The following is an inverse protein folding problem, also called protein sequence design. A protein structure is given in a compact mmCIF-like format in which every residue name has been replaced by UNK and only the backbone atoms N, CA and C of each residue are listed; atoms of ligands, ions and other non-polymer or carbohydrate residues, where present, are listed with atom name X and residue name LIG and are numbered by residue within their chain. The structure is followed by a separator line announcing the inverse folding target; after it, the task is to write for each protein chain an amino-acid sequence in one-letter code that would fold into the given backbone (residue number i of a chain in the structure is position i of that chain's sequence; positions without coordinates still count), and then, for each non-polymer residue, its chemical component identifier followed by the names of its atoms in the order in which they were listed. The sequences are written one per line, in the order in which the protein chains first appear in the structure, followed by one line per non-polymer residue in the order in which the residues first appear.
data_IF_965873984785
#
_entry.id   IF_965873984785
#
_cell.length_a   1.000
_cell.length_b   1.000
_cell.length_c   1.000
_cell.angle_alpha   90.00
_cell.angle_beta   90.00
_cell.angle_gamma   90.00
#
_symmetry.space_group_name_H-M   'P 1'
#
loop_
_entity.id
_entity.type
_entity.pdbx_description
1 polymer ?
#
# COMPACT_ATOMS: atom_id res chain seq x y z
N UNK A 1 12.24 29.34 -22.89
CA UNK A 1 12.07 28.55 -23.90
C UNK A 1 12.89 27.11 -22.64
N UNK A 2 11.85 26.18 -22.26
CA UNK A 2 12.42 25.33 -21.45
C UNK A 2 13.00 24.41 -21.96
N UNK A 3 14.17 23.99 -21.81
CA UNK A 3 15.11 22.38 -22.37
C UNK A 3 15.43 21.52 -21.80
N UNK A 4 15.02 20.41 -21.95
CA UNK A 4 15.22 18.74 -21.35
C UNK A 4 16.88 19.07 -21.10
N UNK A 5 17.37 18.71 -19.90
CA UNK A 5 18.99 18.82 -19.47
C UNK A 5 19.16 17.12 -20.10
N UNK A 6 18.83 16.30 -20.30
CA UNK A 6 18.92 15.13 -20.98
C UNK A 6 18.99 14.62 -22.67
N UNK A 7 18.37 15.08 -22.82
CA UNK A 7 18.14 15.49 -24.46
C UNK A 7 18.68 16.50 -25.09
N UNK A 8 18.42 17.63 -24.74
CA UNK A 8 18.95 19.15 -25.58
C UNK A 8 17.41 19.40 -26.36
N UNK A 9 16.68 19.02 -26.09
CA UNK A 9 15.42 19.06 -26.72
C UNK A 9 14.25 20.40 -26.45
N UNK A 10 13.52 21.04 -26.78
CA UNK A 10 13.21 21.96 -26.21
C UNK A 10 11.20 21.41 -25.89
N UNK A 11 11.01 21.45 -24.72
CA UNK A 11 9.97 21.03 -24.25
C UNK A 11 8.76 21.62 -24.83
N UNK A 12 8.73 22.22 -25.60
CA UNK A 12 7.63 23.18 -25.62
C UNK A 12 7.05 22.83 -27.50
N UNK A 13 7.92 22.09 -28.27
CA UNK A 13 7.87 21.74 -29.38
C UNK A 13 7.32 20.17 -29.72
N UNK A 14 7.35 19.66 -29.04
CA UNK A 14 6.07 18.31 -28.81
C UNK A 14 7.27 17.19 -29.40
N UNK A 15 8.52 17.10 -28.74
CA UNK A 15 9.12 16.62 -29.16
C UNK A 15 9.44 15.07 -28.26
N UNK A 16 9.78 14.40 -28.84
CA UNK A 16 10.02 13.16 -27.82
C UNK A 16 11.20 13.02 -27.43
N UNK A 17 11.15 13.12 -25.74
CA UNK A 17 12.51 12.38 -25.32
C UNK A 17 13.66 11.29 -26.45
N UNK A 18 14.79 11.41 -25.67
CA UNK A 18 15.59 10.41 -26.32
C UNK A 18 16.27 9.34 -25.34
N UNK A 19 16.29 9.72 -24.07
CA UNK A 19 16.25 8.90 -22.94
C UNK A 19 15.02 7.27 -23.31
N UNK A 20 15.33 6.51 -23.63
CA UNK A 20 14.52 5.34 -23.81
C UNK A 20 14.16 4.73 -22.44
N UNK A 21 15.27 4.19 -21.49
CA UNK A 21 14.97 3.35 -20.37
C UNK A 21 15.92 4.56 -18.75
N UNK A 22 15.53 3.61 -18.02
CA UNK A 22 16.65 4.43 -17.05
C UNK A 22 17.21 2.56 -16.62
N UNK A 23 18.48 2.86 -15.65
CA UNK A 23 19.11 2.14 -15.02
C UNK A 23 19.05 2.14 -13.22
N UNK A 24 18.74 0.47 -12.71
CA UNK A 24 18.42 0.62 -11.32
C UNK A 24 19.56 -0.91 -11.30
N UNK A 25 20.78 -0.22 -10.11
CA UNK A 25 21.47 -1.50 -10.23
C UNK A 25 21.89 -1.61 -11.44
N UNK A 26 22.10 -1.21 -12.73
CA UNK A 26 22.67 -1.67 -13.95
C UNK A 26 21.76 -2.32 -14.57
N UNK A 27 20.51 -2.85 -14.11
CA UNK A 27 19.46 -3.21 -14.77
C UNK A 27 18.45 -2.28 -15.70
N UNK A 28 18.30 -2.61 -16.84
CA UNK A 28 17.78 -1.33 -17.80
C UNK A 28 16.00 -1.76 -17.41
N UNK A 29 15.20 -0.71 -17.32
CA UNK A 29 13.81 -0.69 -17.28
C UNK A 29 13.16 0.24 -18.49
N UNK A 30 12.73 -0.06 -19.46
CA UNK A 30 12.17 1.25 -20.56
C UNK A 30 10.98 1.92 -19.97
N UNK A 31 11.28 3.06 -20.09
CA UNK A 31 10.64 4.03 -19.73
C UNK A 31 9.32 3.80 -20.49
N UNK A 32 8.23 4.27 -20.06
CA UNK A 32 6.43 3.88 -20.41
C UNK A 32 6.35 5.67 -21.03
N UNK A 33 5.77 5.56 -22.54
CA UNK A 33 5.45 6.32 -23.78
C UNK A 33 4.12 7.29 -23.07
N UNK A 34 4.27 8.51 -23.21
CA UNK A 34 2.80 9.04 -23.13
C UNK A 34 1.87 8.63 -23.89
N UNK A 35 0.81 8.37 -23.64
CA UNK A 35 -0.90 7.77 -23.84
C UNK A 35 -1.92 8.82 -23.64
N UNK A 36 -2.47 10.01 -24.51
CA UNK A 36 -3.75 10.62 -24.38
C UNK A 36 -4.37 9.91 -23.28
N UNK A 37 -5.12 10.64 -22.57
CA UNK A 37 -6.49 10.31 -21.88
C UNK A 37 -7.54 10.14 -22.58
N UNK A 38 -8.76 9.52 -22.37
CA UNK A 38 -9.86 9.64 -23.24
C UNK A 38 -10.96 10.91 -22.61
N UNK A 39 -10.99 11.68 -23.67
CA UNK A 39 -11.28 12.97 -23.26
C UNK A 39 -10.49 14.23 -23.67
N UNK A 40 -8.96 13.96 -23.71
CA UNK A 40 -7.93 15.00 -24.14
C UNK A 40 -8.38 15.92 -25.64
N UNK A 41 -8.11 16.95 -25.85
CA UNK A 41 -8.09 16.95 -27.51
C UNK A 41 -7.21 17.32 -27.72
N UNK A 42 -5.62 17.45 -26.88
CA UNK A 42 -4.44 18.36 -27.57
C UNK A 42 -3.81 17.04 -27.80
N UNK A 43 -4.06 15.59 -27.22
CA UNK A 43 -2.57 14.77 -27.13
C UNK A 43 -1.69 14.95 -27.43
N UNK A 44 -1.20 15.62 -25.93
CA UNK A 44 0.12 16.06 -26.09
C UNK A 44 0.09 15.91 -24.34
N UNK A 45 1.29 15.87 -23.71
CA UNK A 45 1.19 15.69 -22.13
C UNK A 45 1.49 17.47 -21.97
N UNK A 46 0.67 16.99 -20.29
CA UNK A 46 0.30 18.78 -20.38
C UNK A 46 1.60 19.13 -19.12
N UNK A 47 2.54 18.66 -19.36
CA UNK A 47 3.73 18.70 -18.64
C UNK A 47 4.47 19.04 -19.67
N UNK A 48 5.26 18.06 -19.84
CA UNK A 48 6.99 18.36 -21.15
C UNK A 48 6.00 18.37 -22.43
N UNK A 49 5.22 18.81 -22.89
CA UNK A 49 4.44 18.77 -24.40
C UNK A 49 4.34 17.62 -25.41
N UNK A 50 4.96 16.63 -24.62
CA UNK A 50 5.36 14.97 -25.92
C UNK A 50 3.82 14.75 -26.40
N UNK A 51 4.00 14.36 -27.37
CA UNK A 51 2.73 14.08 -28.23
C UNK A 51 2.30 12.58 -27.89
N UNK A 52 1.15 12.32 -28.14
CA UNK A 52 0.85 10.75 -27.94
C UNK A 52 1.94 9.90 -28.48
N UNK A 53 2.20 8.94 -28.14
CA UNK A 53 3.36 7.96 -28.38
C UNK A 53 4.87 8.13 -27.89
N UNK A 54 4.81 9.34 -27.35
CA UNK A 54 6.31 9.90 -27.67
C UNK A 54 6.92 9.24 -25.85
N UNK A 55 8.35 9.32 -25.85
CA UNK A 55 9.12 9.36 -24.74
C UNK A 55 8.85 11.06 -23.95
N UNK A 56 7.70 10.65 -22.53
CA UNK A 56 8.53 11.87 -21.59
C UNK A 56 9.41 12.30 -21.45
N UNK A 57 9.62 13.66 -21.19
CA UNK A 57 11.60 14.17 -20.72
C UNK A 57 11.66 14.11 -19.52
N UNK A 58 12.80 13.96 -19.08
CA UNK A 58 12.60 13.40 -17.41
C UNK A 58 12.63 14.62 -16.74
N UNK A 59 12.27 14.68 -15.43
CA UNK A 59 11.70 15.54 -14.56
C UNK A 59 10.24 15.66 -14.80
N UNK A 60 9.57 14.88 -16.35
CA UNK A 60 8.22 15.38 -16.16
C UNK A 60 7.25 14.86 -14.93
N UNK A 61 5.94 15.69 -14.68
CA UNK A 61 5.34 15.16 -13.38
C UNK A 61 4.25 14.38 -14.27
N UNK A 62 4.11 14.23 -15.28
CA UNK A 62 2.71 12.74 -15.61
C UNK A 62 3.69 11.77 -16.12
N UNK A 63 5.21 11.67 -16.14
CA UNK A 63 5.91 10.55 -16.34
C UNK A 63 5.68 9.60 -15.26
N UNK A 64 5.61 8.08 -15.83
CA UNK A 64 5.06 6.91 -14.78
C UNK A 64 7.03 6.08 -14.53
N UNK A 65 7.11 6.28 -13.27
CA UNK A 65 7.98 5.54 -12.92
C UNK A 65 8.34 3.85 -13.11
N UNK A 66 9.40 3.30 -14.62
CA UNK A 66 9.18 2.44 -14.88
C UNK A 66 9.18 0.82 -13.97
N UNK A 67 10.06 1.35 -12.53
CA UNK A 67 9.56 0.38 -11.49
C UNK A 67 9.03 0.09 -10.69
N UNK A 68 8.36 1.10 -9.95
CA UNK A 68 7.03 0.57 -9.18
C UNK A 68 5.37 1.28 -9.79
N UNK A 69 5.44 1.79 -11.15
CA UNK A 69 4.58 2.24 -11.74
C UNK A 69 3.64 4.02 -10.92
N UNK A 70 4.63 4.67 -10.13
CA UNK A 70 4.13 5.80 -9.52
C UNK A 70 4.69 6.44 -10.72
N UNK A 71 4.40 7.60 -10.22
CA UNK A 71 5.03 9.37 -10.61
C UNK A 71 6.16 8.94 -10.53
N UNK A 72 7.18 9.39 -11.68
CA UNK A 72 8.64 9.29 -11.55
C UNK A 72 9.39 10.01 -10.73
N UNK A 73 8.98 11.50 -10.83
CA UNK A 73 9.62 12.22 -9.83
C UNK A 73 9.55 11.90 -8.15
N UNK A 74 8.52 11.69 -8.15
CA UNK A 74 8.13 11.63 -6.77
C UNK A 74 8.26 9.47 -5.95
N UNK A 75 8.73 8.86 -7.03
CA UNK A 75 9.15 7.88 -6.92
C UNK A 75 10.24 7.31 -5.74
N UNK A 76 10.69 6.52 -4.90
CA UNK A 76 10.97 6.14 -4.01
C UNK A 76 12.25 5.20 -5.07
N UNK A 77 11.94 5.03 -6.29
CA UNK A 77 13.30 3.87 -7.20
C UNK A 77 14.68 4.42 -7.23
N UNK A 78 15.65 3.65 -6.82
CA UNK A 78 17.38 4.36 -7.14
C UNK A 78 17.83 4.37 -8.42
N UNK A 79 17.53 5.40 -9.01
CA UNK A 79 17.78 5.57 -10.14
C UNK A 79 19.53 5.85 -10.76
N UNK A 80 19.86 4.94 -11.52
CA UNK A 80 21.30 5.21 -11.88
C UNK A 80 21.47 6.90 -12.63
N UNK A 81 20.54 6.85 -13.42
CA UNK A 81 20.46 8.48 -13.97
C UNK A 81 20.14 9.66 -13.04
N UNK A 82 19.86 9.56 -12.43
CA UNK A 82 19.27 10.06 -10.59
C UNK A 82 20.74 10.45 -9.58
N UNK A 83 21.77 10.37 -10.00
CA UNK A 83 22.92 9.96 -8.52
C UNK A 83 22.50 11.62 -7.48
N UNK A 84 22.46 12.14 -7.44
CA UNK A 84 22.43 13.56 -7.17
C UNK A 84 20.83 13.49 -5.97
N UNK A 85 20.90 12.45 -5.34
CA UNK A 85 19.84 13.03 -3.63
C UNK A 85 21.37 12.53 -3.15
N UNK A 86 22.52 13.03 -3.66
CA UNK A 86 23.89 12.81 -2.32
C UNK A 86 23.47 13.64 -1.68
N UNK A 87 23.43 13.40 -0.46
CA UNK A 87 23.96 14.10 0.67
C UNK A 87 25.26 15.20 0.57
N UNK A 88 24.55 16.53 0.64
CA UNK A 88 25.79 16.74 1.05
C UNK A 88 26.36 16.28 1.97
N UNK A 89 27.95 16.51 1.65
CA UNK A 89 28.69 15.38 2.97
C UNK A 89 29.06 16.79 3.60
N UNK A 90 28.26 16.14 5.08
CA UNK A 90 28.79 16.44 6.20
C UNK A 90 30.08 15.90 6.17
N UNK A 91 30.98 17.14 6.49
CA UNK A 91 32.77 16.38 6.84
C UNK A 91 33.32 15.98 7.84
N UNK A 92 33.04 14.74 7.64
CA UNK A 92 34.01 13.86 8.67
C UNK A 92 34.49 12.77 8.15
N UNK A 93 35.51 13.14 7.18
CA UNK A 93 36.79 12.45 7.18
C UNK A 93 37.09 11.77 8.37
N UNK A 94 37.21 10.76 8.81
CA UNK A 94 38.04 9.43 9.30
C UNK A 94 37.99 7.68 9.13
N UNK A 95 38.66 7.44 7.88
CA UNK A 95 39.46 6.13 8.90
C UNK A 95 38.59 4.94 8.34
N UNK A 96 38.34 4.14 6.92
CA UNK A 96 38.67 2.77 7.07
C UNK A 96 38.36 2.44 6.28
N UNK A 97 40.15 1.75 5.55
CA UNK A 97 40.61 1.61 4.45
C UNK A 97 39.89 0.01 4.37
N UNK A 98 39.70 -0.67 3.04
CA UNK A 98 39.51 -2.39 3.16
C UNK A 98 39.94 -2.58 2.11
N UNK A 99 41.02 -2.75 1.39
CA UNK A 99 41.71 -3.40 0.29
C UNK A 99 40.69 -4.67 -0.58
N UNK A 100 40.70 -4.23 -2.39
CA UNK A 100 40.16 -5.26 -3.24
C UNK A 100 40.64 -6.67 -3.35
N UNK A 101 39.87 -7.66 -3.41
CA UNK A 101 39.57 -8.29 -4.34
C UNK A 101 38.17 -9.28 -5.43
N UNK A 102 38.65 -8.78 -6.52
CA UNK A 102 37.83 -9.56 -7.56
C UNK A 102 38.21 -10.78 -7.93
N UNK A 103 36.93 -12.12 -7.69
CA UNK A 103 37.22 -13.07 -8.47
C UNK A 103 35.59 -13.45 -9.09
N UNK A 104 35.90 -14.09 -10.04
CA UNK A 104 34.62 -14.75 -10.93
C UNK A 104 33.99 -15.56 -10.41
N UNK A 105 32.42 -15.73 -10.71
CA UNK A 105 31.79 -17.43 -10.07
C UNK A 105 31.74 -17.80 -11.17
N UNK A 106 32.08 -19.21 -10.89
CA UNK A 106 31.05 -20.61 -11.83
C UNK A 106 29.64 -21.19 -11.63
N UNK A 107 29.42 -21.13 -12.28
CA UNK A 107 27.59 -21.62 -11.58
C UNK A 107 27.85 -22.86 -11.95
N UNK A 108 27.42 -23.83 -10.77
CA UNK A 108 27.48 -25.02 -10.37
C UNK A 108 25.58 -25.50 -9.78
N UNK A 109 24.61 -26.53 -10.63
CA UNK A 109 23.10 -26.55 -10.46
C UNK A 109 23.48 -27.20 -9.10
N UNK A 110 22.20 -26.29 -8.75
CA UNK A 110 21.44 -26.54 -7.23
C UNK A 110 20.94 -28.19 -7.00
N UNK A 111 21.44 -28.26 -5.29
CA UNK A 111 20.41 -29.19 -4.88
C UNK A 111 19.51 -28.58 -4.11
N UNK A 112 18.63 -29.36 -3.90
CA UNK A 112 17.64 -29.31 -2.93
C UNK A 112 17.67 -28.81 -1.56
N UNK A 113 16.67 -27.80 -1.38
CA UNK A 113 16.66 -26.99 -0.06
C UNK A 113 15.67 -27.92 1.17
N UNK A 114 16.70 -28.12 2.52
CA UNK A 114 16.24 -28.93 3.60
C UNK A 114 15.82 -28.38 4.48
N UNK A 115 14.79 -27.80 5.43
CA UNK A 115 13.83 -26.81 6.47
C UNK A 115 14.94 -25.45 6.70
N UNK A 116 13.96 -24.53 6.09
CA UNK A 116 14.89 -23.36 6.75
C UNK A 116 14.89 -23.03 7.98
N UNK A 117 16.20 -22.50 8.64
CA UNK A 117 16.02 -21.66 9.70
C UNK A 117 15.75 -20.65 9.85
N UNK A 118 15.73 -19.67 10.89
CA UNK A 118 15.57 -18.44 10.71
C UNK A 118 16.01 -17.35 10.19
N UNK A 119 15.54 -16.40 9.36
CA UNK A 119 16.59 -15.79 8.41
C UNK A 119 17.55 -14.49 9.25
N UNK A 120 18.90 -15.27 8.69
CA UNK A 120 20.01 -14.11 8.83
C UNK A 120 20.17 -12.99 8.30
N UNK A 121 19.91 -11.65 8.59
CA UNK A 121 20.27 -10.62 8.29
C UNK A 121 19.49 -9.23 8.32
N UNK A 122 18.65 -9.47 8.74
CA UNK A 122 17.89 -8.03 9.00
C UNK A 122 18.56 -6.88 9.57
N UNK A 123 18.57 -5.57 9.30
CA UNK A 123 19.28 -4.36 9.73
C UNK A 123 17.97 -4.27 10.91
N UNK A 124 18.62 -4.09 12.52
CA UNK A 124 17.60 -3.73 13.98
C UNK A 124 17.05 -2.46 13.45
N UNK A 125 15.80 -2.47 14.27
CA UNK A 125 15.35 -1.26 14.35
C UNK A 125 15.87 -0.06 14.46
N UNK A 126 16.73 -0.31 15.76
CA UNK A 126 16.94 0.84 16.42
C UNK A 126 18.16 1.08 15.54
N UNK A 127 18.97 0.50 14.43
CA UNK A 127 19.77 1.31 13.58
C UNK A 127 19.02 1.65 12.44
N UNK A 128 17.98 1.00 11.84
CA UNK A 128 17.27 1.36 10.79
C UNK A 128 16.64 3.19 10.98
N UNK A 129 16.12 3.31 12.19
CA UNK A 129 15.23 4.46 12.66
C UNK A 129 16.32 5.53 13.29
N UNK A 130 17.42 5.50 13.04
CA UNK A 130 18.75 6.05 13.92
C UNK A 130 18.61 7.65 13.27
N UNK A 131 17.97 7.52 12.14
CA UNK A 131 18.24 8.92 11.49
C UNK A 131 17.02 9.59 11.99
N UNK A 132 16.23 9.13 11.65
CA UNK A 132 14.63 9.90 12.30
C UNK A 132 14.98 10.00 13.91
N UNK A 133 15.86 9.11 14.71
CA UNK A 133 15.86 10.11 15.89
C UNK A 133 16.56 10.99 16.24
N UNK A 134 17.71 10.93 15.77
CA UNK A 134 18.41 12.63 15.24
C UNK A 134 17.39 13.48 15.32
N UNK A 135 16.79 13.42 14.19
CA UNK A 135 15.60 14.33 13.53
C UNK A 135 14.68 15.19 14.83
N UNK A 136 14.60 14.01 15.12
CA UNK A 136 13.24 14.39 16.23
C UNK A 136 13.33 14.16 17.37
N UNK A 137 15.15 14.52 18.10
CA UNK A 137 15.40 14.49 19.20
C UNK A 137 14.54 14.79 20.31
N UNK A 138 14.20 16.27 20.14
CA UNK A 138 13.41 17.16 20.46
C UNK A 138 12.68 16.64 21.45
N UNK A 139 11.45 16.25 20.57
CA UNK A 139 10.21 15.72 20.66
C UNK A 139 9.91 14.49 21.48
N UNK A 140 11.02 13.44 21.05
CA UNK A 140 11.58 12.32 21.86
C UNK A 140 12.06 12.24 23.33
N UNK A 141 12.77 13.32 23.10
CA UNK A 141 12.99 13.88 24.82
C UNK A 141 11.60 14.36 25.83
N UNK A 142 10.91 15.10 25.30
CA UNK A 142 9.40 15.62 25.79
C UNK A 142 8.49 14.57 25.77
N UNK A 143 8.25 13.44 24.84
CA UNK A 143 7.29 12.41 25.01
C UNK A 143 7.83 11.65 25.74
N UNK A 144 8.56 11.23 25.97
CA UNK A 144 9.49 10.30 26.79
C UNK A 144 9.23 11.03 28.67
N UNK A 145 9.72 12.13 28.70
CA UNK A 145 9.48 13.05 29.69
C UNK A 145 7.80 12.53 30.46
N UNK A 146 6.95 12.88 29.00
CA UNK A 146 5.38 13.51 29.37
C UNK A 146 4.94 11.76 29.67
N UNK A 147 5.31 10.38 28.77
CA UNK A 147 5.01 9.03 29.23
C UNK A 147 5.43 8.90 30.82
N UNK A 148 6.78 9.06 31.20
CA UNK A 148 6.99 8.77 32.56
C UNK A 148 6.47 9.41 33.30
N UNK A 149 5.75 10.67 33.43
CA UNK A 149 5.09 11.37 34.32
C UNK A 149 3.95 11.10 34.19
N UNK A 150 3.39 10.26 33.26
CA UNK A 150 2.18 9.88 33.21
C UNK A 150 1.99 8.39 33.85
N UNK A 151 3.26 7.62 34.02
CA UNK A 151 3.48 6.16 34.48
C UNK A 151 3.43 5.16 33.64
N UNK A 152 3.21 5.69 31.85
CA UNK A 152 4.00 4.89 31.20
C UNK A 152 4.99 4.73 30.77
N UNK A 153 5.51 4.02 29.70
CA UNK A 153 6.20 4.10 28.83
C UNK A 153 6.25 4.18 27.16
N UNK A 154 7.55 4.76 26.71
CA UNK A 154 7.19 4.74 25.17
C UNK A 154 8.49 4.35 24.58
N UNK A 155 8.64 3.34 23.35
CA UNK A 155 9.64 2.97 22.91
C UNK A 155 9.91 3.95 22.15
N UNK A 156 10.98 4.79 22.24
CA UNK A 156 11.41 5.64 21.25
C UNK A 156 12.02 5.58 19.70
N UNK A 157 11.99 3.97 19.76
CA UNK A 157 12.32 3.88 18.31
C UNK A 157 11.01 3.48 17.51
N UNK A 158 10.20 3.31 17.78
CA UNK A 158 8.94 3.51 17.16
C UNK A 158 8.20 4.83 17.27
N UNK A 159 8.21 5.35 18.33
CA UNK A 159 8.07 6.76 18.13
C UNK A 159 8.73 8.07 16.84
N UNK A 160 10.24 7.57 16.85
CA UNK A 160 10.70 8.52 15.87
C UNK A 160 10.48 7.94 14.53
N UNK A 161 9.86 6.99 14.61
CA UNK A 161 9.53 6.15 13.11
C UNK A 161 7.87 6.48 12.81
N UNK A 162 7.17 6.84 13.93
CA UNK A 162 5.94 7.31 14.10
C UNK A 162 5.99 8.81 13.38
N UNK A 163 6.63 9.75 14.16
CA UNK A 163 6.97 10.91 14.07
C UNK A 163 7.43 11.15 12.37
N UNK A 164 8.21 10.40 11.70
CA UNK A 164 8.79 10.43 10.61
C UNK A 164 7.23 10.03 10.05
N UNK A 165 6.68 9.32 9.85
CA UNK A 165 5.75 9.22 9.06
C UNK A 165 4.63 9.75 9.13
N UNK A 166 4.20 10.56 10.57
CA UNK A 166 2.70 10.69 10.63
C UNK A 166 3.21 12.23 10.31
N UNK A 167 4.09 13.31 10.45
CA UNK A 167 4.77 14.50 10.56
C UNK A 167 5.31 14.90 8.62
N UNK A 168 5.81 13.97 7.93
CA UNK A 168 6.60 14.06 6.79
C UNK A 168 5.36 13.72 5.54
N UNK A 169 4.03 13.19 6.05
CA UNK A 169 3.72 12.48 4.58
C UNK A 169 2.44 13.89 4.04
N UNK A 170 2.17 14.69 4.81
CA UNK A 170 1.32 15.76 4.35
C UNK A 170 1.43 16.88 4.15
N UNK A 171 2.88 17.06 3.87
CA UNK A 171 3.66 18.32 3.26
C UNK A 171 3.59 19.27 4.68
N UNK A 172 4.43 19.11 5.58
CA UNK A 172 5.06 19.29 6.51
C UNK A 172 4.70 19.43 7.88
N UNK A 173 4.88 19.56 9.09
CA UNK A 173 4.10 19.65 10.60
C UNK A 173 2.90 20.47 10.94
N UNK A 174 2.50 21.40 9.36
CA UNK A 174 1.28 22.07 9.80
C UNK A 174 -0.17 21.58 8.99
N UNK A 175 0.18 20.39 8.14
CA UNK A 175 -1.30 19.72 7.61
C UNK A 175 -2.26 19.22 8.72
N UNK A 176 -3.27 19.19 8.29
CA UNK A 176 -4.13 18.65 9.36
C UNK A 176 -4.16 16.84 9.30
N UNK A 177 -4.08 16.69 10.35
CA UNK A 177 -3.83 15.19 10.33
C UNK A 177 -5.74 14.66 10.67
N UNK A 178 -5.69 13.46 9.90
CA UNK A 178 -6.99 12.78 9.57
C UNK A 178 -7.08 11.51 10.38
N UNK A 179 -8.41 11.10 10.53
CA UNK A 179 -8.14 9.80 10.95
C UNK A 179 -8.07 8.50 9.48
N UNK A 180 -8.04 8.76 8.22
CA UNK A 180 -7.69 7.55 7.55
C UNK A 180 -6.32 7.86 7.61
N UNK A 181 -5.28 8.98 7.90
CA UNK A 181 -4.06 9.52 7.70
C UNK A 181 -3.61 8.15 8.86
N UNK A 182 -3.67 8.19 9.90
CA UNK A 182 -3.53 7.38 11.21
C UNK A 182 -3.74 5.51 11.03
N UNK A 183 -5.11 5.28 10.00
CA UNK A 183 -5.35 3.82 9.60
C UNK A 183 -4.03 3.36 9.08
N UNK A 184 -3.83 4.46 7.55
CA UNK A 184 -3.14 3.97 6.78
C UNK A 184 -1.69 4.00 7.22
N UNK A 185 -1.22 4.78 8.44
CA UNK A 185 0.21 4.52 9.23
C UNK A 185 0.29 3.20 9.60
N UNK A 186 -0.82 2.85 10.29
CA UNK A 186 -0.28 1.38 10.32
C UNK A 186 -0.41 0.57 9.80
N UNK A 187 -1.49 1.01 8.50
CA UNK A 187 -1.71 -0.71 7.46
C UNK A 187 -0.80 -0.31 6.03
N UNK A 188 -0.25 0.43 5.65
CA UNK A 188 0.53 0.60 4.90
C UNK A 188 1.94 0.89 4.76
N UNK A 189 2.08 2.28 5.66
CA UNK A 189 3.44 3.00 5.64
C UNK A 189 4.20 2.44 6.74
N UNK A 190 3.98 2.12 7.96
CA UNK A 190 4.84 1.24 8.54
C UNK A 190 5.46 0.09 8.01
N UNK A 191 4.43 -0.96 7.67
CA UNK A 191 4.97 -2.17 7.05
C UNK A 191 5.59 -1.86 5.85
N UNK A 192 5.34 -0.70 5.23
CA UNK A 192 6.20 -0.83 3.72
C UNK A 192 7.91 0.36 4.00
N UNK A 193 7.56 1.29 5.28
CA UNK A 193 8.95 1.46 5.59
C UNK A 193 9.58 0.19 5.89
N UNK A 194 9.42 -0.75 6.47
CA UNK A 194 10.35 -1.61 7.53
C UNK A 194 10.48 -2.47 6.84
N UNK A 195 10.12 -2.83 5.69
CA UNK A 195 10.26 -3.60 4.22
C UNK A 195 11.25 -3.08 3.52
N UNK A 196 11.68 -1.64 3.43
CA UNK A 196 12.26 -1.17 2.79
C UNK A 196 13.43 -1.10 3.70
N UNK A 197 13.42 -0.74 4.43
CA UNK A 197 14.55 -0.43 5.37
C UNK A 197 15.17 -1.95 6.00
N UNK A 198 15.05 -2.83 5.62
CA UNK A 198 14.47 -4.44 5.95
C UNK A 198 15.30 -4.83 7.74
N UNK A 199 13.82 -4.03 7.83
CA UNK A 199 13.77 -4.30 9.45
C UNK A 199 12.28 -5.38 9.85
N UNK A 200 12.79 -5.77 11.11
CA UNK A 200 11.04 -6.41 11.18
C UNK A 200 9.93 -5.43 11.66
N UNK A 201 8.96 -5.79 11.75
CA UNK A 201 7.95 -5.03 11.86
C UNK A 201 7.36 -4.78 13.37
N UNK A 202 7.99 -3.53 14.14
CA UNK A 202 7.69 -3.68 15.94
C UNK A 202 5.97 -3.93 15.78
N UNK A 203 5.96 -4.76 16.85
CA UNK A 203 4.42 -5.46 17.71
C UNK A 203 3.70 -4.12 17.88
N UNK A 204 4.45 -3.40 18.88
CA UNK A 204 3.83 -2.17 19.45
C UNK A 204 3.48 -0.90 19.04
N UNK A 205 3.27 -1.45 17.65
CA UNK A 205 3.52 0.26 16.90
C UNK A 205 2.27 0.94 17.17
N UNK A 206 0.85 0.10 17.16
CA UNK A 206 -0.47 0.60 17.67
C UNK A 206 -0.18 1.86 19.10
N UNK A 207 0.48 1.01 20.08
CA UNK A 207 0.56 1.41 21.55
C UNK A 207 1.64 2.58 21.27
N UNK A 208 2.14 2.87 20.63
CA UNK A 208 3.25 3.85 20.66
C UNK A 208 2.39 4.85 19.84
N UNK A 209 1.95 4.91 18.95
CA UNK A 209 1.43 5.75 17.53
C UNK A 209 0.20 6.61 19.05
N UNK A 210 -0.42 5.86 19.92
CA UNK A 210 -1.66 5.98 20.86
C UNK A 210 -0.60 7.09 21.60
N UNK A 211 0.50 6.97 22.27
CA UNK A 211 1.40 7.52 23.22
C UNK A 211 1.77 8.78 22.50
N UNK A 212 2.16 8.83 21.13
CA UNK A 212 2.65 10.34 20.55
C UNK A 212 1.42 11.11 20.59
N UNK A 213 0.06 10.41 19.95
CA UNK A 213 -1.02 11.38 19.35
C UNK A 213 -1.54 11.56 20.90
N UNK A 214 -1.68 11.62 21.96
CA UNK A 214 -1.40 11.44 23.05
C UNK A 214 -0.93 13.04 23.80
N UNK A 215 0.24 12.98 23.37
CA UNK A 215 1.33 13.90 24.01
C UNK A 215 1.12 14.79 23.17
N UNK A 216 1.13 14.83 22.02
CA UNK A 216 0.68 15.77 20.55
C UNK A 216 -0.55 16.96 21.22
N UNK A 217 -1.72 15.74 21.52
CA UNK A 217 -2.70 16.39 21.71
C UNK A 217 -2.81 17.50 23.14
N UNK A 218 -1.94 16.60 24.23
CA UNK A 218 -1.83 17.46 25.54
C UNK A 218 -0.91 18.51 25.41
N UNK A 219 0.30 18.41 24.64
CA UNK A 219 0.77 19.59 24.51
C UNK A 219 0.90 20.73 23.08
N UNK A 220 -0.61 20.47 22.79
CA UNK A 220 -1.13 21.57 21.78
C UNK A 220 -0.36 21.65 20.14
N UNK A 221 0.19 20.10 19.88
CA UNK A 221 0.77 19.64 18.96
C UNK A 221 0.05 19.43 17.50
N UNK A 222 -0.89 19.14 17.96
CA UNK A 222 -1.97 18.32 17.00
C UNK A 222 -2.21 19.57 15.59
N UNK A 223 -2.07 19.61 14.67
CA UNK A 223 -1.98 19.97 13.43
C UNK A 223 -3.47 21.12 13.49
N UNK A 224 -3.45 22.87 13.69
CA UNK A 224 -4.99 23.29 13.37
C UNK A 224 -5.72 22.65 12.66
N UNK A 225 -6.94 22.37 12.61
CA UNK A 225 -7.84 21.87 11.82
C UNK A 225 -7.87 20.06 11.69
N UNK A 226 -7.37 19.60 12.43
CA UNK A 226 -6.94 18.31 12.76
C UNK A 226 -8.32 17.29 13.00
N UNK A 227 -8.68 16.08 12.78
CA UNK A 227 -9.85 15.49 12.78
C UNK A 227 -9.31 15.48 14.94
N UNK A 228 -10.26 15.54 15.78
CA UNK A 228 -10.23 15.11 17.09
C UNK A 228 -9.42 13.93 18.11
N UNK A 229 -8.66 14.29 18.81
CA UNK A 229 -7.56 12.72 19.21
C UNK A 229 -8.62 11.79 19.27
N UNK A 230 -9.87 11.37 19.96
CA UNK A 230 -10.74 10.43 20.14
C UNK A 230 -11.07 9.58 18.58
N UNK A 231 -11.18 10.44 17.53
CA UNK A 231 -11.22 10.30 16.33
C UNK A 231 -10.04 9.78 15.14
N UNK A 232 -8.83 10.27 16.05
CA UNK A 232 -7.62 9.78 14.89
C UNK A 232 -7.00 8.73 15.87
N UNK A 233 -7.09 8.25 17.07
CA UNK A 233 -7.07 6.74 17.98
C UNK A 233 -8.00 5.57 17.29
N UNK A 234 -8.90 5.52 16.30
CA UNK A 234 -10.21 4.93 16.67
C UNK A 234 -9.20 3.36 15.87
N UNK A 235 -8.65 3.87 14.63
CA UNK A 235 -7.61 2.73 13.61
C UNK A 235 -6.78 2.20 15.04
N UNK A 236 -6.44 2.72 15.94
CA UNK A 236 -5.35 2.49 16.87
C UNK A 236 -6.27 0.97 17.86
N UNK A 237 -7.38 1.52 18.03
CA UNK A 237 -8.48 0.93 18.75
C UNK A 237 -8.65 -0.73 17.72
N UNK A 238 -8.95 -0.07 16.38
CA UNK A 238 -9.98 -1.02 15.33
C UNK A 238 -8.99 -2.16 14.75
N UNK A 239 -7.49 -1.90 14.25
CA UNK A 239 -6.66 -2.62 14.06
C UNK A 239 -5.59 -2.62 14.75
N UNK A 240 -5.70 -2.06 15.82
CA UNK A 240 -4.04 -2.12 16.73
C UNK A 240 -4.63 -3.11 17.97
N UNK A 241 -5.34 -3.46 18.16
CA UNK A 241 -6.26 -4.00 19.53
C UNK A 241 -5.90 -3.55 20.88
N UNK A 242 -5.92 -1.96 20.41
CA UNK A 242 -6.45 -1.14 22.19
C UNK A 242 -7.60 -1.12 22.25
N UNK A 243 -7.73 -0.95 23.91
CA UNK A 243 -8.84 -0.15 24.16
C UNK A 243 -9.04 1.03 23.99
N UNK A 244 -10.25 2.12 24.94
CA UNK A 244 -10.28 3.10 24.68
C UNK A 244 -9.22 3.91 25.84
N UNK A 245 -8.83 3.09 26.55
CA UNK A 245 -7.37 3.98 27.33
C UNK A 245 -5.94 4.09 26.73
N UNK A 246 -6.02 2.98 25.60
CA UNK A 246 -4.99 2.63 24.84
C UNK A 246 -3.91 1.62 25.51
N UNK A 247 -4.61 0.34 26.12
CA UNK A 247 -4.24 -0.64 26.21
C UNK A 247 -4.41 -1.68 25.40
N UNK A 248 -2.77 -2.44 25.55
CA UNK A 248 -3.43 -4.12 24.73
C UNK A 248 -4.43 -4.38 24.98
N UNK A 249 -5.74 -5.14 24.25
CA UNK A 249 -6.72 -5.92 24.54
C UNK A 249 -6.00 -7.29 24.47
N UNK A 250 -6.35 -8.72 25.02
CA UNK A 250 -5.97 -9.89 24.75
C UNK A 250 -7.13 -9.93 23.67
N UNK A 251 -6.08 -10.97 22.19
CA UNK A 251 -6.15 -11.54 21.35
C UNK A 251 -7.51 -12.33 20.96
N UNK A 252 -8.37 -11.67 20.04
CA UNK A 252 -9.94 -12.50 20.28
C UNK A 252 -10.61 -11.66 20.92
N UNK A 253 -10.29 -10.38 21.44
CA UNK A 253 -11.42 -9.70 22.54
C UNK A 253 -12.57 -8.64 21.42
N UNK A 254 -13.74 -8.82 21.48
CA UNK A 254 -14.61 -7.87 20.87
C UNK A 254 -14.02 -6.92 20.93
N UNK A 255 -14.22 -5.93 19.19
CA UNK A 255 -13.48 -4.75 19.48
C UNK A 255 -14.80 -3.38 20.27
N UNK A 256 -14.37 -2.45 21.17
CA UNK A 256 -15.01 -1.54 21.56
C UNK A 256 -15.32 -0.49 20.44
N UNK A 257 -15.03 -0.46 19.29
CA UNK A 257 -15.76 0.49 18.11
C UNK A 257 -16.13 -0.52 16.68
N UNK A 258 -17.07 0.18 16.13
CA UNK A 258 -17.50 -0.46 14.44
C UNK A 258 -15.91 0.33 13.91
N UNK A 259 -16.03 -0.50 12.72
CA UNK A 259 -14.53 0.02 11.88
C UNK A 259 -14.99 1.13 10.84
N UNK A 260 -14.79 2.37 11.30
CA UNK A 260 -15.27 3.29 10.47
C UNK A 260 -13.42 4.31 10.07
N UNK A 261 -12.07 3.78 10.47
CA UNK A 261 -10.92 4.30 10.17
C UNK A 261 -10.96 4.83 8.69
N UNK A 262 -11.49 4.50 7.40
CA UNK A 262 -11.19 4.79 6.25
C UNK A 262 -12.09 6.45 5.19
N UNK A 263 -12.97 6.68 6.70
CA UNK A 263 -14.05 7.53 6.12
C UNK A 263 -13.57 8.90 6.88
N UNK A 264 -13.93 9.75 6.13
CA UNK A 264 -14.26 11.44 6.43
C UNK A 264 -14.70 11.08 8.10
N UNK A 265 -14.00 12.09 9.33
CA UNK A 265 -14.46 12.45 10.34
C UNK A 265 -16.00 13.11 10.12
N UNK A 266 -17.12 12.65 10.65
CA UNK A 266 -18.13 13.68 11.00
C UNK A 266 -18.72 13.78 12.18
N UNK A 267 -18.78 14.98 13.38
CA UNK A 267 -18.76 15.37 14.61
C UNK A 267 -20.49 14.70 14.59
N UNK A 268 -21.16 14.85 13.63
CA UNK A 268 -22.85 14.49 13.78
C UNK A 268 -23.00 12.57 13.29
N UNK A 269 -21.98 12.21 13.82
CA UNK A 269 -22.50 10.64 13.57
C UNK A 269 -21.47 10.10 14.53
N UNK A 270 -22.21 9.22 15.48
CA UNK A 270 -21.35 8.60 16.68
C UNK A 270 -20.18 7.43 15.96
N UNK A 271 -19.78 7.21 17.08
CA UNK A 271 -18.36 6.54 16.91
C UNK A 271 -18.96 4.94 16.38
N UNK A 272 -18.34 4.49 15.28
CA UNK A 272 -18.57 2.85 14.74
C UNK A 272 -19.73 3.24 13.53
N UNK A 273 -20.19 4.22 13.31
CA UNK A 273 -21.43 4.36 12.21
C UNK A 273 -20.56 4.84 10.41
N UNK A 274 -20.51 3.79 9.89
CA UNK A 274 -19.97 4.00 8.80
C UNK A 274 -21.01 4.74 7.29
N UNK A 275 -20.41 6.03 7.20
CA UNK A 275 -21.11 6.69 5.94
C UNK A 275 -20.79 6.19 4.44
N UNK A 276 -22.20 5.62 4.08
CA UNK A 276 -22.12 5.28 2.56
C UNK A 276 -21.70 6.69 1.36
N UNK A 277 -20.34 6.42 0.37
CA UNK A 277 -20.48 7.44 -0.59
C UNK A 277 -21.83 7.21 -1.67
N UNK A 278 -22.95 7.87 -1.37
CA UNK A 278 -24.30 7.29 -2.27
C UNK A 278 -24.01 7.95 -3.48
N UNK A 279 -23.81 9.58 -3.32
CA UNK A 279 -23.06 10.18 -4.95
C UNK A 279 -21.95 11.06 -4.21
N UNK A 280 -21.19 11.50 -5.49
CA UNK A 280 -20.30 12.50 -4.80
C UNK A 280 -20.62 13.54 -3.87
N UNK A 281 -21.62 13.99 -3.92
CA UNK A 281 -22.21 15.07 -2.78
C UNK A 281 -23.29 14.60 -2.07
N UNK A 282 -23.38 13.05 -1.35
CA UNK A 282 -24.79 12.68 -0.41
C UNK A 282 -23.69 12.18 0.36
N UNK A 283 -23.73 11.97 1.60
CA UNK A 283 -23.21 11.02 2.34
C UNK A 283 -24.58 10.38 3.40
N UNK A 284 -24.58 9.37 3.03
CA UNK A 284 -26.07 8.82 3.88
C UNK A 284 -25.15 7.75 5.64
N UNK A 285 -25.70 7.92 6.08
CA UNK A 285 -25.01 7.22 7.34
C UNK A 285 -25.40 5.66 7.36
N UNK A 286 -25.26 4.75 7.39
CA UNK A 286 -25.43 3.51 7.20
C UNK A 286 -25.12 2.80 8.43
N UNK A 287 -25.70 1.31 9.33
CA UNK A 287 -24.77 0.55 10.15
C UNK A 287 -24.43 -0.13 9.75
N UNK A 288 -23.23 -0.68 8.91
CA UNK A 288 -22.63 -1.39 8.46
C UNK A 288 -21.88 -1.98 9.32
N UNK A 289 -21.88 -3.07 10.18
CA UNK A 289 -20.77 -4.22 11.21
C UNK A 289 -19.93 -4.69 10.09
N UNK A 290 -18.80 -3.52 10.14
CA UNK A 290 -17.44 -4.57 9.43
C UNK A 290 -17.18 -5.05 10.83
N UNK A 291 -17.26 -6.37 10.63
CA UNK A 291 -16.03 -7.03 11.38
C UNK A 291 -15.46 -7.54 10.54
N UNK A 292 -14.11 -6.90 10.19
CA UNK A 292 -12.68 -7.55 9.54
C UNK A 292 -12.55 -8.82 10.43
N UNK A 293 -12.28 -10.09 9.83
CA UNK A 293 -11.89 -11.25 10.45
C UNK A 293 -10.83 -11.19 11.35
N UNK A 294 -10.79 -11.79 11.96
CA UNK A 294 -9.65 -11.98 13.27
C UNK A 294 -8.15 -12.18 12.38
N UNK A 295 -7.44 -11.43 12.88
CA UNK A 295 -6.25 -11.40 12.02
C UNK A 295 -5.32 -12.95 12.36
N UNK A 296 -5.72 -13.91 13.63
CA UNK A 296 -5.40 -15.17 13.44
C UNK A 296 -6.15 -15.85 12.46
N UNK A 297 -7.19 -15.54 11.84
CA UNK A 297 -8.06 -16.37 10.67
C UNK A 297 -7.65 -15.93 9.57
N UNK A 298 -6.69 -14.90 9.46
CA UNK A 298 -6.15 -14.50 8.28
C UNK A 298 -5.22 -15.04 7.43
N UNK A 299 -5.70 -16.28 6.93
CA UNK A 299 -4.66 -16.79 6.21
C UNK A 299 -5.15 -16.28 4.90
N UNK A 300 -4.91 -14.91 4.70
CA UNK A 300 -5.23 -13.99 3.58
C UNK A 300 -4.78 -14.03 2.34
N UNK A 301 -3.32 -14.62 2.30
CA UNK A 301 -2.55 -14.94 1.21
C UNK A 301 -3.13 -16.35 0.36
N UNK A 302 -3.49 -17.42 1.10
CA UNK A 302 -4.08 -18.22 0.60
C UNK A 302 -5.33 -18.45 -0.12
N UNK A 303 -6.20 -17.65 0.43
CA UNK A 303 -7.44 -17.08 -0.05
C UNK A 303 -7.48 -15.81 -1.43
N UNK A 304 -6.53 -15.20 -0.90
CA UNK A 304 -6.27 -14.00 -1.64
C UNK A 304 -5.42 -14.67 -3.05
N UNK A 305 -4.76 -15.54 -3.31
CA UNK A 305 -3.24 -15.95 -4.31
C UNK A 305 -3.98 -16.03 -5.45
N UNK A 306 -5.47 -17.18 -5.75
CA UNK A 306 -5.85 -16.94 -6.58
C UNK A 306 -6.51 -15.48 -7.64
N UNK A 307 -6.89 -14.87 -6.92
CA UNK A 307 -7.54 -13.53 -6.94
C UNK A 307 -6.45 -12.43 -7.38
N UNK A 308 -5.23 -12.32 -6.59
CA UNK A 308 -3.84 -11.41 -6.89
C UNK A 308 -3.59 -12.01 -8.46
N UNK A 309 -3.18 -13.57 -8.40
CA UNK A 309 -2.53 -14.23 -10.09
C UNK A 309 -3.57 -14.02 -10.97
N UNK A 310 -4.79 -14.05 -11.30
CA UNK A 310 -5.84 -13.52 -11.85
C UNK A 310 -5.75 -12.09 -12.13
N UNK A 311 -5.30 -11.02 -11.50
CA UNK A 311 -5.21 -9.55 -11.48
C UNK A 311 -4.14 -9.84 -12.10
N UNK A 312 -2.80 -10.06 -11.72
CA UNK A 312 -1.28 -9.90 -12.46
C UNK A 312 -1.55 -10.76 -14.20
N UNK A 313 -2.57 -11.50 -14.02
CA UNK A 313 -2.55 -11.99 -15.64
C UNK A 313 -3.91 -11.06 -16.40
N UNK A 314 -4.61 -10.47 -15.85
CA UNK A 314 -5.92 -9.38 -16.52
C UNK A 314 -4.63 -8.16 -16.89
N UNK A 315 -4.07 -7.67 -15.70
CA UNK A 315 -2.50 -6.67 -16.30
C UNK A 315 -1.56 -6.62 -16.85
N UNK A 316 -1.50 -7.86 -16.99
CA UNK A 316 -0.72 -8.41 -18.51
C UNK A 316 -0.83 -8.54 -20.00
N UNK A 317 -2.25 -8.20 -19.92
CA UNK A 317 -2.84 -8.29 -20.85
C UNK A 317 -3.52 -7.23 -21.59
N UNK A 318 -3.30 -5.82 -20.75
CA UNK A 318 -4.44 -4.91 -20.64
C UNK A 318 -5.48 -4.93 -20.99
N UNK A 319 -6.52 -6.22 -20.05
CA UNK A 319 -7.82 -6.07 -19.66
C UNK A 319 -8.56 -5.08 -18.99
N UNK A 320 -9.80 -4.71 -19.77
CA UNK A 320 -10.46 -3.13 -19.42
C UNK A 320 -10.82 -3.62 -18.01
N UNK A 321 -10.92 -4.03 -17.27
CA UNK A 321 -11.83 -4.49 -15.88
C UNK A 321 -10.44 -4.48 -14.78
N UNK A 322 -9.97 -3.61 -14.14
CA UNK A 322 -9.42 -3.65 -12.80
C UNK A 322 -9.98 -4.87 -12.26
N UNK A 323 -9.11 -5.75 -10.79
CA UNK A 323 -9.73 -6.43 -10.28
C UNK A 323 -9.23 -6.33 -8.88
N UNK A 324 -10.29 -5.21 -8.07
CA UNK A 324 -9.37 -4.91 -6.95
C UNK A 324 -10.21 -6.13 -5.59
N UNK A 325 -9.30 -6.63 -5.27
CA UNK A 325 -8.92 -7.87 -4.38
C UNK A 325 -9.63 -7.70 -2.84
N UNK A 326 -9.83 -6.39 -2.74
CA UNK A 326 -11.03 -5.40 -1.79
C UNK A 326 -12.71 -5.58 -2.09
N UNK A 327 -12.47 -5.55 -3.19
CA UNK A 327 -13.93 -5.73 -3.77
C UNK A 327 -14.65 -7.18 -4.06
N UNK A 328 -13.90 -8.20 -3.31
CA UNK A 328 -14.01 -9.18 -3.32
C UNK A 328 -14.25 -10.01 -1.56
N UNK A 329 -15.40 -11.10 -1.66
CA UNK A 329 -15.28 -11.34 -0.51
C UNK A 329 -15.04 -12.90 -0.52
N UNK A 330 -14.36 -13.43 -0.04
CA UNK A 330 -13.96 -15.14 -0.25
C UNK A 330 -15.55 -15.41 0.18
N UNK A 331 -16.21 -17.05 -0.50
CA UNK A 331 -17.09 -17.43 -0.31
C UNK A 331 -17.23 -18.60 0.15
N UNK A 332 -15.93 -19.39 -0.11
CA UNK A 332 -15.53 -20.78 0.01
C UNK A 332 -14.79 -21.64 -1.13
N UNK A 333 -14.77 -22.88 -0.69
CA UNK A 333 -14.05 -23.75 -1.89
C UNK A 333 -14.28 -24.86 -2.34
N UNK A 334 -14.55 -25.67 -3.50
CA UNK A 334 -14.87 -26.55 -3.80
C UNK A 334 -13.84 -27.73 -3.94
N UNK A 335 -13.99 -28.93 -3.99
CA UNK A 335 -13.35 -30.16 -4.48
C UNK A 335 -13.23 -30.48 -5.81
N UNK A 336 -11.98 -31.02 -6.16
CA UNK A 336 -11.89 -31.48 -7.44
C UNK A 336 -13.21 -32.64 -7.71
N UNK A 337 -13.60 -32.28 -9.38
CA UNK A 337 -14.89 -33.21 -9.19
C UNK A 337 -14.49 -33.32 -11.27
N UNK A 338 -14.38 -34.41 -11.59
CA UNK A 338 -13.77 -34.97 -13.14
C UNK A 338 -12.76 -34.38 -13.42
N UNK A 339 -12.99 -33.07 -14.49
CA UNK A 339 -12.02 -32.66 -15.10
C UNK A 339 -12.00 -31.15 -14.10
N UNK A 340 -12.63 -30.91 -13.30
CA UNK A 340 -12.96 -29.23 -12.69
C UNK A 340 -11.51 -29.82 -11.66
N UNK A 341 -10.86 -28.31 -11.66
CA UNK A 341 -9.91 -28.34 -10.35
C UNK A 341 -10.55 -27.84 -9.49
N UNK A 342 -10.18 -28.24 -7.74
CA UNK A 342 -10.47 -27.38 -6.69
C UNK A 342 -10.55 -25.75 -7.28
N UNK A 343 -11.89 -25.38 -6.88
CA UNK A 343 -11.82 -23.77 -7.33
C UNK A 343 -12.07 -23.09 -6.01
N UNK A 344 -11.91 -21.91 -5.87
CA UNK A 344 -11.54 -20.65 -5.09
C UNK A 344 -12.95 -20.02 -5.27
N UNK A 345 -14.05 -19.78 -4.68
CA UNK A 345 -15.11 -19.09 -5.07
C UNK A 345 -15.09 -17.19 -4.26
N UNK A 346 -15.77 -16.38 -5.34
CA UNK A 346 -15.97 -15.06 -4.35
C UNK A 346 -17.09 -14.04 -4.99
N UNK A 347 -17.41 -13.39 -3.75
CA UNK A 347 -18.33 -12.88 -4.25
C UNK A 347 -18.13 -11.25 -4.76
N UNK A 348 -18.10 -10.43 -5.33
CA UNK A 348 -17.79 -9.30 -5.78
C UNK A 348 -18.96 -7.94 -4.45
N UNK A 349 -18.31 -6.84 -4.25
CA UNK A 349 -18.91 -6.66 -2.87
C UNK A 349 -18.36 -4.90 -3.52
N UNK A 350 -18.82 -3.64 -3.61
CA UNK A 350 -20.19 -3.54 -3.26
C UNK A 350 -21.14 -3.88 -4.53
N UNK A 351 -22.31 -4.70 -4.41
CA UNK A 351 -23.31 -5.04 -5.63
C UNK A 351 -24.60 -4.96 -5.40
N UNK A 352 -25.26 -4.41 -6.44
CA UNK A 352 -26.51 -3.74 -6.16
C UNK A 352 -27.85 -4.50 -6.52
N UNK A 353 -27.61 -5.80 -7.09
CA UNK A 353 -28.19 -7.34 -7.33
C UNK A 353 -28.34 -8.12 -6.46
N UNK A 354 -29.78 -9.03 -5.98
CA UNK A 354 -29.88 -9.96 -5.62
C UNK A 354 -29.74 -11.42 -6.50
N UNK A 355 -28.76 -12.20 -5.82
CA UNK A 355 -28.64 -13.37 -6.86
C UNK A 355 -27.19 -13.32 -7.59
N UNK A 356 -26.26 -13.34 -7.62
CA UNK A 356 -24.44 -13.15 -7.73
C UNK A 356 -23.95 -14.65 -8.23
N UNK A 357 -23.76 -14.66 -9.68
CA UNK A 357 -22.96 -15.46 -9.85
C UNK A 357 -21.46 -15.83 -9.23
N UNK A 358 -20.98 -16.51 -8.55
CA UNK A 358 -19.92 -16.97 -8.31
C UNK A 358 -19.13 -16.75 -8.95
N UNK A 359 -17.80 -15.97 -9.06
CA UNK A 359 -16.72 -16.00 -9.73
C UNK A 359 -15.49 -17.46 -9.07
N UNK A 360 -15.52 -18.46 -9.69
CA UNK A 360 -14.63 -19.54 -9.46
C UNK A 360 -13.51 -19.43 -10.20
N UNK A 361 -12.22 -19.54 -9.31
CA UNK A 361 -10.97 -19.55 -9.99
C UNK A 361 -10.30 -20.85 -9.16
N UNK A 362 -9.43 -21.29 -10.24
CA UNK A 362 -8.05 -22.63 -10.07
C UNK A 362 -7.12 -21.86 -8.97
N UNK A 363 -6.14 -22.39 -8.88
CA UNK A 363 -4.97 -21.98 -7.85
C UNK A 363 -4.31 -20.90 -8.57
N UNK A 364 -4.57 -21.34 -10.16
CA UNK A 364 -3.49 -20.19 -11.04
C UNK A 364 -4.32 -19.32 -11.40
N UNK A 365 -5.46 -18.69 -10.96
CA UNK A 365 -6.11 -17.51 -11.27
C UNK A 365 -7.35 -17.83 -12.53
N UNK A 366 -7.54 -18.97 -13.19
CA UNK A 366 -7.86 -19.55 -14.11
C UNK A 366 -9.53 -19.21 -14.14
N UNK A 367 -9.93 -18.78 -14.29
CA UNK A 367 -11.31 -18.01 -14.34
C UNK A 367 -12.77 -19.49 -15.30
N UNK A 368 -13.54 -19.98 -13.63
CA UNK A 368 -14.66 -20.95 -13.94
C UNK A 368 -15.78 -20.09 -13.81
N UNK A 369 -16.65 -20.38 -14.27
CA UNK A 369 -18.06 -20.54 -14.60
C UNK A 369 -18.99 -20.95 -14.31
N UNK A 370 -19.91 -20.74 -13.79
CA UNK A 370 -21.31 -21.99 -13.38
C UNK A 370 -22.13 -21.60 -14.48
N UNK A 371 -22.48 -22.69 -14.90
CA UNK A 371 -22.88 -23.42 -16.17
C UNK A 371 -24.42 -24.28 -15.72
N UNK A 372 -25.76 -24.18 -16.28
CA UNK A 372 -26.65 -24.88 -16.07
C UNK A 372 -26.48 -26.22 -16.87
N UNK A 373 -26.34 -27.28 -15.96
CA UNK A 373 -26.03 -28.79 -16.51
C UNK A 373 -27.60 -29.06 -17.25
N UNK A 374 -27.34 -28.89 -18.62
CA UNK A 374 -29.18 -29.67 -19.48
C UNK A 374 -28.90 -31.24 -19.51
N UNK A 375 -28.20 -32.01 -18.39
CA UNK A 375 -28.49 -33.01 -18.36
C UNK A 375 -29.03 -33.77 -17.54
N UNK A 376 -29.47 -32.49 -16.61
CA UNK A 376 -30.46 -33.11 -14.74
C UNK A 376 -31.13 -32.18 -14.97
N UNK A 377 -32.20 -32.35 -13.95
CA UNK A 377 -33.37 -31.54 -13.80
C UNK A 377 -33.41 -30.49 -12.73
N UNK A 378 -32.13 -30.31 -12.05
CA UNK A 378 -31.56 -29.83 -11.05
C UNK A 378 -30.06 -29.98 -11.33
N UNK A 379 -29.50 -28.78 -11.06
CA UNK A 379 -27.85 -28.86 -10.89
C UNK A 379 -27.26 -28.08 -12.34
N UNK A 380 -25.80 -27.51 -11.53
CA UNK A 380 -24.88 -26.83 -12.40
C UNK A 380 -23.29 -27.40 -12.43
N UNK A 381 -22.57 -27.08 -13.56
CA UNK A 381 -21.20 -27.53 -13.41
C UNK A 381 -20.33 -26.37 -13.68
N UNK A 382 -18.96 -26.10 -13.07
CA UNK A 382 -18.48 -25.66 -13.56
C UNK A 382 -17.52 -25.53 -14.91
N UNK A 383 -17.26 -24.51 -16.02
CA UNK A 383 -16.42 -25.14 -17.12
C UNK A 383 -15.62 -23.88 -17.39
N UNK A 384 -14.45 -23.76 -16.65
CA UNK A 384 -13.34 -23.09 -17.97
C UNK A 384 -14.02 -22.02 -18.67
N UNK A 385 -13.42 -20.68 -18.76
CA UNK A 385 -13.97 -19.48 -18.95
C UNK A 385 -13.17 -18.57 -19.19
N UNK A 386 -12.72 -18.00 -20.52
CA UNK A 386 -12.02 -16.66 -20.83
C UNK A 386 -12.73 -15.67 -19.74
N UNK A 387 -11.19 -14.76 -19.21
CA UNK A 387 -11.51 -13.62 -18.39
C UNK A 387 -12.67 -13.11 -18.75
N UNK A 388 -13.33 -13.45 -19.42
CA UNK A 388 -14.79 -12.85 -20.07
C UNK A 388 -15.94 -13.15 -18.54
N UNK A 389 -15.62 -14.29 -18.13
CA UNK A 389 -16.49 -14.41 -16.81
C UNK A 389 -16.05 -13.46 -15.90
N UNK A 390 -15.20 -12.66 -15.92
CA UNK A 390 -14.77 -11.65 -14.38
C UNK A 390 -15.88 -10.14 -15.39
N UNK A 391 -16.14 -10.04 -15.95
CA UNK A 391 -17.00 -9.42 -16.64
C UNK A 391 -18.32 -9.06 -16.26
N UNK A 392 -18.93 -10.36 -16.09
CA UNK A 392 -20.32 -10.70 -15.62
C UNK A 392 -20.64 -10.62 -14.03
N UNK A 393 -19.27 -10.57 -13.63
CA UNK A 393 -19.15 -10.71 -12.49
C UNK A 393 -19.83 -9.27 -11.70
N UNK A 394 -18.68 -8.08 -12.55
CA UNK A 394 -18.96 -6.50 -13.03
C UNK A 394 -19.91 -6.29 -13.13
N UNK A 395 -20.92 -6.77 -14.27
CA UNK A 395 -21.53 -6.33 -14.62
C UNK A 395 -23.13 -5.96 -14.03
N UNK A 396 -23.16 -4.70 -13.84
CA UNK A 396 -24.32 -3.68 -13.17
C UNK A 396 -25.79 -4.37 -13.75
#
# INVERSE_FOLDING_TARGET
MATCTHCSNDLSTGTSCTVEALHMNGRRFSLVRHRRRRGDTNGRCGDCGVRDGGLHHLGCDLQRCPGCGGQLISCWCSWDEFPEREREPDAWDEQAAFDDDADVIPLAPSRPVGPVGPPRGQVPLAVAVAPCRARHHADLASVAEWCLASGRSVDLDIAAMAFELLLNRFGGSESPLRRPDVAHLQQIDVPNWCAIADTRWPASVAFNVWSVLTWMDDVGRIPPGSDPLDALREPLRCYGGLDADGCEQPDGSPRDVDCQCYLPFDPTVPAGMIQRVVSQRHLEPLIALVHPPDPSSLDTFEHAAPLLRLRKRLRSVDYPIDVEVVDWSFAGRTDAVGTTPPLWLYRHEPSARRGYDLLGLDEDGHVFQVTRDRRRKAGYRWKASPDTGVRRAFSY
#
